data_IF_458419519895
#
_entry.id   IF_458419519895
#
_cell.length_a   1.000
_cell.length_b   1.000
_cell.length_c   1.000
_cell.angle_alpha   90.00
_cell.angle_beta   90.00
_cell.angle_gamma   90.00
#
_symmetry.space_group_name_H-M   'P 1'
#
loop_
_entity.id
_entity.type
_entity.pdbx_description
1 polymer ?
#
# COMPACT_ATOMS: atom_id res chain seq x y z
N UNK A 1 6.00 9.01 8.86
CA UNK A 1 6.78 10.28 8.23
C UNK A 1 7.86 11.27 9.23
N UNK A 2 7.41 10.49 10.83
CA UNK A 2 7.89 11.34 11.77
C UNK A 2 9.93 10.67 11.33
N UNK A 3 9.98 9.66 11.21
CA UNK A 3 11.99 9.18 11.61
C UNK A 3 11.92 9.68 10.12
N UNK A 4 11.33 9.64 8.84
CA UNK A 4 12.45 10.67 8.35
C UNK A 4 12.52 12.33 8.66
N UNK A 5 11.44 12.76 9.31
CA UNK A 5 11.73 13.97 9.80
C UNK A 5 13.15 14.16 10.67
N UNK A 6 12.51 13.56 11.60
CA UNK A 6 13.12 13.05 12.96
C UNK A 6 14.73 12.86 12.47
N UNK A 7 15.20 12.14 11.52
CA UNK A 7 16.62 11.88 10.52
C UNK A 7 16.99 13.19 10.08
N UNK A 8 16.65 14.03 9.65
CA UNK A 8 16.59 15.32 8.83
C UNK A 8 17.15 16.29 9.90
N UNK A 9 16.70 16.51 10.90
CA UNK A 9 16.35 17.10 12.15
C UNK A 9 17.61 16.94 12.88
N UNK A 10 18.06 15.56 12.98
CA UNK A 10 19.51 14.88 13.21
C UNK A 10 20.98 15.44 12.32
N UNK A 11 20.51 14.99 11.58
CA UNK A 11 21.74 15.56 9.88
C UNK A 11 21.68 16.67 9.95
N UNK A 12 21.03 18.11 10.81
CA UNK A 12 21.39 19.21 10.76
C UNK A 12 21.52 19.56 11.98
N UNK A 13 22.09 18.62 12.69
CA UNK A 13 22.51 19.01 14.33
C UNK A 13 21.47 20.06 14.71
N UNK A 14 20.19 19.41 14.76
CA UNK A 14 19.22 20.33 15.41
C UNK A 14 19.17 21.67 15.09
N UNK A 15 19.56 22.05 14.53
CA UNK A 15 19.85 23.59 13.29
C UNK A 15 18.19 23.87 12.96
N UNK A 16 17.50 24.36 13.56
CA UNK A 16 15.72 24.31 13.02
C UNK A 16 15.23 25.37 12.43
N UNK A 17 16.40 26.54 11.63
CA UNK A 17 16.10 27.03 10.44
C UNK A 17 17.04 26.55 9.49
N UNK A 18 17.44 25.19 9.49
CA UNK A 18 18.02 24.76 7.86
C UNK A 18 17.13 23.49 7.72
N UNK A 19 16.11 23.11 8.30
CA UNK A 19 15.62 22.00 8.27
C UNK A 19 14.11 21.80 8.22
N UNK A 20 13.49 23.24 9.09
CA UNK A 20 11.84 23.77 9.05
C UNK A 20 11.61 23.72 7.77
N UNK A 21 12.20 23.98 6.69
CA UNK A 21 11.78 24.95 5.04
C UNK A 21 11.63 23.30 4.51
N UNK A 22 12.68 22.50 4.89
CA UNK A 22 12.60 20.82 4.25
C UNK A 22 11.36 19.96 4.88
N UNK A 23 10.84 20.19 6.50
CA UNK A 23 9.74 19.45 6.85
C UNK A 23 8.36 20.02 6.74
N UNK A 24 8.41 21.82 6.21
CA UNK A 24 7.24 22.31 6.08
C UNK A 24 6.88 21.65 4.30
N UNK A 25 7.94 22.04 3.75
CA UNK A 25 7.76 21.17 2.16
C UNK A 25 7.25 19.84 2.25
N UNK A 26 7.86 18.77 3.08
CA UNK A 26 7.13 17.35 3.39
C UNK A 26 6.43 17.42 3.68
N UNK A 27 5.89 18.18 4.72
CA UNK A 27 4.44 17.94 4.91
C UNK A 27 3.24 18.51 3.97
N UNK A 28 3.54 19.85 3.40
CA UNK A 28 2.70 19.89 2.03
C UNK A 28 2.96 18.59 0.99
N UNK A 29 4.25 17.70 0.65
CA UNK A 29 3.81 16.70 -0.55
C UNK A 29 2.90 15.66 0.41
N UNK A 30 3.31 15.58 1.68
CA UNK A 30 2.68 14.41 2.55
C UNK A 30 0.90 14.88 2.00
N UNK A 31 0.98 15.54 2.78
CA UNK A 31 -0.98 16.00 3.08
C UNK A 31 -1.88 16.50 1.82
N UNK A 32 -1.18 16.85 0.81
CA UNK A 32 -1.83 17.40 -0.67
C UNK A 32 -1.44 16.21 -1.75
N UNK A 33 -0.59 15.79 -1.58
CA UNK A 33 -0.62 14.30 -2.41
C UNK A 33 0.12 12.85 -2.11
N UNK A 34 0.09 12.92 -1.19
CA UNK A 34 0.94 11.18 -0.69
C UNK A 34 -0.46 10.79 0.13
N UNK A 35 -0.71 11.35 1.24
CA UNK A 35 -1.56 11.19 2.18
C UNK A 35 -2.68 10.77 1.64
N UNK A 36 -3.68 9.12 2.00
CA UNK A 36 -4.68 8.67 1.76
C UNK A 36 -4.72 7.62 2.74
N UNK A 37 -6.14 7.79 3.66
CA UNK A 37 -6.92 6.60 4.25
C UNK A 37 -6.26 5.29 3.96
N UNK A 38 -6.22 4.76 2.84
CA UNK A 38 -6.05 3.65 2.05
C UNK A 38 -3.81 3.31 2.93
N UNK A 39 -3.17 4.28 2.79
CA UNK A 39 -2.02 3.99 3.50
C UNK A 39 -1.94 3.86 5.12
N UNK A 40 -2.99 4.40 5.78
CA UNK A 40 -3.09 4.56 7.10
C UNK A 40 -4.09 2.55 7.04
N UNK A 41 -5.07 2.69 6.49
CA UNK A 41 -4.92 1.34 6.62
C UNK A 41 -3.87 0.50 6.30
N UNK A 42 -3.56 0.35 5.25
CA UNK A 42 -2.50 -0.81 5.08
C UNK A 42 -1.45 -0.89 6.03
N UNK A 43 -0.86 -0.12 6.38
CA UNK A 43 0.24 0.02 7.83
C UNK A 43 -0.27 -0.16 9.50
N UNK A 44 -1.95 -0.38 9.29
CA UNK A 44 -2.75 -1.21 10.53
C UNK A 44 -2.76 -2.43 9.74
N UNK A 45 -3.12 -2.99 8.43
CA UNK A 45 -3.47 -4.15 8.18
C UNK A 45 -1.59 -4.79 8.32
N UNK A 46 -1.01 -4.14 8.54
CA UNK A 46 0.31 -5.26 7.93
C UNK A 46 0.91 -5.16 9.25
N UNK A 47 0.70 -6.80 9.33
CA UNK A 47 1.37 -7.46 10.56
C UNK A 47 2.77 -7.63 11.06
N UNK A 48 3.78 -6.75 9.87
CA UNK A 48 5.61 -7.00 10.46
C UNK A 48 5.34 -5.67 11.22
N UNK A 49 4.40 -4.67 10.58
CA UNK A 49 4.37 -2.93 11.69
C UNK A 49 3.38 -3.34 12.80
N UNK A 50 1.92 -3.88 12.42
CA UNK A 50 0.91 -3.60 13.35
C UNK A 50 1.58 -4.81 14.57
N UNK A 51 2.18 -5.45 14.64
CA UNK A 51 2.56 -6.48 16.13
C UNK A 51 4.33 -6.17 16.26
N UNK A 52 4.78 -4.74 15.71
CA UNK A 52 5.85 -4.49 16.05
C UNK A 52 5.82 -3.66 17.46
N UNK A 53 6.98 -4.08 18.55
CA UNK A 53 6.87 -3.07 19.70
C UNK A 53 6.92 -1.36 19.22
N UNK A 54 7.35 -0.89 18.09
CA UNK A 54 7.36 0.58 18.07
C UNK A 54 5.84 0.69 17.03
N UNK A 55 4.89 -0.07 16.72
CA UNK A 55 3.58 0.14 16.45
C UNK A 55 2.85 1.19 17.21
N UNK A 56 2.45 2.43 16.49
CA UNK A 56 1.85 3.44 16.78
C UNK A 56 0.20 3.32 16.49
N UNK A 57 -0.83 3.12 16.87
CA UNK A 57 -2.14 3.30 16.88
C UNK A 57 -2.61 4.75 17.08
N UNK A 58 -2.63 5.34 16.51
CA UNK A 58 -3.19 6.76 16.83
C UNK A 58 -4.68 6.71 15.51
N UNK A 59 -4.65 8.33 15.77
CA UNK A 59 -6.36 9.04 15.38
C UNK A 59 -6.05 8.46 13.42
N UNK A 60 -5.02 8.89 13.13
CA UNK A 60 -4.98 9.25 11.64
C UNK A 60 -4.53 7.94 11.06
N UNK A 61 -4.30 6.97 11.96
CA UNK A 61 -4.09 5.42 11.28
C UNK A 61 -5.34 4.90 11.45
N UNK A 62 -6.27 4.85 12.78
CA UNK A 62 -7.37 4.15 13.10
C UNK A 62 -8.32 4.97 12.28
N UNK A 63 -8.56 6.65 12.17
CA UNK A 63 -8.97 7.12 11.56
C UNK A 63 -9.33 6.54 9.47
N UNK A 64 -8.07 6.58 9.29
CA UNK A 64 -8.02 6.25 8.09
C UNK A 64 -8.15 4.33 7.64
N UNK A 65 -8.40 3.63 8.62
CA UNK A 65 -8.18 2.28 8.48
C UNK A 65 -10.14 2.27 8.20
N UNK A 66 -10.81 2.87 9.15
CA UNK A 66 -12.15 3.44 9.13
C UNK A 66 -12.37 4.12 7.65
N UNK A 67 -12.27 4.95 7.15
CA UNK A 67 -12.20 5.86 5.91
C UNK A 67 -11.96 4.99 4.86
N UNK A 68 -11.11 3.79 4.84
CA UNK A 68 -10.85 2.64 3.82
C UNK A 68 -12.22 1.85 3.81
N UNK A 69 -12.34 1.28 5.04
CA UNK A 69 -13.39 0.35 4.97
C UNK A 69 -14.45 0.44 4.34
N UNK A 70 -14.91 1.80 4.58
CA UNK A 70 -16.14 2.37 4.59
C UNK A 70 -16.23 2.65 2.95
N UNK A 71 -15.13 3.41 2.42
CA UNK A 71 -14.78 3.50 1.14
C UNK A 71 -15.18 2.68 0.17
N UNK A 72 -14.22 1.17 0.52
CA UNK A 72 -14.16 -0.02 -0.12
C UNK A 72 -15.10 -0.75 -0.08
N UNK A 73 -16.00 -0.74 0.89
CA UNK A 73 -17.30 -1.98 1.10
C UNK A 73 -18.46 -1.31 1.22
N UNK A 74 -19.71 -1.35 0.63
CA UNK A 74 -20.66 -0.47 0.64
C UNK A 74 -22.20 -1.55 1.80
N UNK A 75 -21.87 -2.03 1.70
CA UNK A 75 -22.62 -3.04 2.61
C UNK A 75 -22.32 -3.01 4.39
N UNK A 76 -23.42 -2.50 5.50
CA UNK A 76 -22.80 -1.91 6.40
C UNK A 76 -23.10 -3.25 7.29
N UNK A 77 -23.55 -4.51 6.46
CA UNK A 77 -22.93 -5.43 7.66
C UNK A 77 -21.55 -6.57 7.17
N UNK A 78 -21.19 -6.51 5.99
CA UNK A 78 -19.72 -6.51 5.60
C UNK A 78 -18.95 -5.50 6.20
N UNK A 79 -19.43 -4.01 6.63
CA UNK A 79 -18.46 -3.29 7.24
C UNK A 79 -18.49 -3.82 8.79
N UNK A 80 -19.61 -4.08 9.52
CA UNK A 80 -19.53 -4.50 10.97
C UNK A 80 -18.87 -5.73 10.99
N UNK A 81 -18.85 -6.66 10.00
CA UNK A 81 -18.38 -7.76 10.41
C UNK A 81 -16.49 -7.60 9.94
N UNK A 82 -16.30 -6.72 9.41
CA UNK A 82 -14.89 -6.33 9.01
C UNK A 82 -14.47 -5.90 10.30
N UNK A 83 -15.03 -4.84 11.10
CA UNK A 83 -14.61 -4.21 12.23
C UNK A 83 -14.51 -5.10 13.84
N UNK A 84 -15.48 -5.94 13.25
CA UNK A 84 -15.47 -7.15 14.46
C UNK A 84 -14.36 -7.69 14.46
N UNK A 85 -14.06 -8.47 13.45
CA UNK A 85 -13.05 -8.99 12.73
C UNK A 85 -11.25 -8.36 13.26
N UNK A 86 -11.56 -7.14 12.81
CA UNK A 86 -10.15 -6.25 13.30
C UNK A 86 -9.60 -6.60 14.81
N UNK A 87 -11.18 -6.20 15.65
CA UNK A 87 -10.54 -6.53 17.10
C UNK A 87 -10.08 -8.04 17.25
N UNK A 88 -10.30 -8.91 16.40
CA UNK A 88 -9.61 -10.58 16.65
C UNK A 88 -8.11 -10.37 16.08
N UNK A 89 -7.69 -9.80 15.09
CA UNK A 89 -6.57 -9.25 14.33
C UNK A 89 -6.17 -8.64 15.73
N UNK A 90 -6.28 -7.45 16.26
CA UNK A 90 -5.76 -6.43 17.10
C UNK A 90 -5.35 -7.64 18.48
N UNK A 91 -5.63 -8.34 18.60
CA UNK A 91 -5.65 -9.67 19.70
C UNK A 91 -4.48 -10.77 20.20
N UNK A 92 -4.41 -10.75 18.48
CA UNK A 92 -3.46 -11.91 18.03
C UNK A 92 -4.44 -13.51 18.32
N UNK A 93 -5.80 -13.42 18.44
CA UNK A 93 -6.87 -14.13 18.64
C UNK A 93 -6.98 -15.30 17.34
N UNK A 94 -6.69 -16.56 17.80
CA UNK A 94 -6.86 -17.69 17.03
C UNK A 94 -5.80 -18.11 16.18
N UNK A 95 -5.72 -18.44 14.52
CA UNK A 95 -4.70 -18.66 13.85
C UNK A 95 -3.68 -17.42 13.79
N UNK A 96 -4.12 -16.44 14.31
CA UNK A 96 -3.07 -14.77 14.26
C UNK A 96 -2.38 -15.41 15.44
N UNK A 97 -2.75 -15.71 16.50
CA UNK A 97 -1.46 -16.51 17.41
C UNK A 97 -0.43 -16.40 16.79
N UNK A 98 -0.15 -17.90 15.86
CA UNK A 98 0.71 -18.50 15.34
C UNK A 98 1.60 -17.90 14.36
N UNK A 99 0.93 -16.75 13.63
CA UNK A 99 1.43 -15.81 12.69
C UNK A 99 2.48 -15.13 12.89
N UNK A 100 1.84 -14.57 14.79
CA UNK A 100 2.54 -13.30 15.32
C UNK A 100 3.80 -14.07 16.02
N UNK A 101 3.57 -15.64 17.17
CA UNK A 101 4.80 -15.97 17.21
C UNK A 101 5.82 -16.54 16.57
N UNK A 102 5.41 -16.82 15.20
CA UNK A 102 6.61 -17.32 13.99
C UNK A 102 7.66 -16.21 13.48
N UNK A 103 8.69 -16.72 12.67
CA UNK A 103 9.58 -15.79 12.36
C UNK A 103 8.90 -15.00 10.65
N UNK A 104 7.98 -15.67 10.73
CA UNK A 104 7.15 -15.86 9.05
C UNK A 104 6.49 -14.25 8.63
N UNK A 105 6.38 -13.46 9.98
CA UNK A 105 5.84 -12.33 9.66
C UNK A 105 6.86 -11.19 9.23
N UNK A 106 8.04 -11.64 9.31
CA UNK A 106 9.14 -10.47 8.85
C UNK A 106 9.47 -10.90 7.98
N UNK A 107 9.21 -12.69 7.30
CA UNK A 107 10.23 -12.85 5.74
C UNK A 107 9.17 -12.91 4.84
N UNK A 108 7.45 -12.75 4.97
CA UNK A 108 6.58 -13.28 4.28
C UNK A 108 6.14 -11.54 3.41
N UNK A 109 5.66 -11.58 1.96
CA UNK A 109 4.79 -10.30 1.98
C UNK A 109 3.64 -10.29 2.78
N UNK A 110 3.10 -9.34 3.20
CA UNK A 110 2.18 -8.76 3.92
C UNK A 110 0.51 -9.96 3.65
N UNK A 111 0.09 -9.89 2.26
CA UNK A 111 -0.51 -10.31 1.93
C UNK A 111 -1.10 -12.11 1.69
N UNK A 112 0.47 -12.17 1.14
CA UNK A 112 1.11 -13.99 1.55
C UNK A 112 0.31 -14.19 3.03
N UNK A 113 0.88 -13.99 4.08
CA UNK A 113 0.49 -13.99 5.47
C UNK A 113 -0.91 -13.87 5.84
N UNK A 114 -1.68 -13.12 5.23
CA UNK A 114 -3.22 -12.47 5.80
C UNK A 114 -4.21 -13.55 4.54
N UNK A 115 -3.69 -14.64 3.80
CA UNK A 115 -3.53 -15.88 3.27
C UNK A 115 -3.61 -16.75 4.12
N UNK A 116 -2.49 -16.72 4.78
CA UNK A 116 -2.43 -18.16 5.62
C UNK A 116 -3.13 -17.74 6.72
N UNK A 117 -3.00 -17.01 7.65
CA UNK A 117 -3.58 -16.70 8.87
C UNK A 117 -5.23 -16.20 9.05
N UNK A 118 -5.52 -15.37 7.91
CA UNK A 118 -6.64 -14.58 8.13
C UNK A 118 -7.62 -15.31 7.75
N UNK A 119 -7.38 -16.60 7.34
CA UNK A 119 -8.88 -16.99 6.81
C UNK A 119 -10.68 -17.59 7.80
N UNK A 120 -9.95 -17.73 9.31
CA UNK A 120 -10.96 -17.01 10.69
C UNK A 120 -12.02 -16.16 10.37
N UNK A 121 -11.30 -14.80 9.59
CA UNK A 121 -11.65 -13.59 9.24
C UNK A 121 -11.82 -13.15 8.06
N UNK A 122 -12.44 -13.66 7.72
CA UNK A 122 -13.19 -14.02 5.95
C UNK A 122 -13.09 -12.66 5.10
N UNK A 123 -13.43 -11.33 5.78
CA UNK A 123 -14.39 -10.25 5.64
C UNK A 123 -12.95 -9.40 5.84
N UNK A 124 -12.12 -9.16 6.83
CA UNK A 124 -10.92 -8.68 7.18
C UNK A 124 -10.00 -8.91 6.29
N UNK A 125 -9.88 -10.36 5.97
CA UNK A 125 -8.54 -10.93 5.21
C UNK A 125 -9.13 -10.80 3.42
N UNK A 126 -10.17 -10.72 2.95
CA UNK A 126 -10.50 -10.33 1.58
C UNK A 126 -10.09 -8.50 1.56
N UNK A 127 -10.23 -8.04 2.70
CA UNK A 127 -10.40 -6.59 2.63
C UNK A 127 -8.60 -6.17 2.44
N UNK A 128 -7.77 -6.74 3.78
CA UNK A 128 -6.29 -6.93 3.91
C UNK A 128 -5.60 -7.55 2.58
N UNK A 129 -5.76 -8.28 2.22
CA UNK A 129 -5.11 -9.06 1.06
C UNK A 129 -5.41 -7.73 -0.59
N UNK A 130 -6.69 -7.52 -0.58
CA UNK A 130 -6.87 -5.94 -1.48
C UNK A 130 -5.82 -5.19 -1.76
N UNK A 131 -6.03 -4.84 0.10
CA UNK A 131 -5.02 -3.13 0.08
C UNK A 131 -3.67 -3.78 -0.04
N UNK A 132 -2.87 -4.79 0.62
CA UNK A 132 -1.90 -5.22 0.82
C UNK A 132 -1.01 -5.79 -0.28
N UNK A 133 -1.86 -6.28 -1.77
CA UNK A 133 -1.29 -6.67 -2.61
C UNK A 133 -0.94 -5.50 -3.55
N UNK A 134 -1.68 -4.40 -3.18
CA UNK A 134 -1.14 -3.35 -4.18
C UNK A 134 0.15 -3.09 -4.57
N UNK A 135 0.65 -3.08 -5.64
CA UNK A 135 1.97 -3.41 -6.26
C UNK A 135 2.63 -1.54 -5.42
N UNK A 136 3.84 -1.43 -5.01
CA UNK A 136 4.82 -0.03 -4.83
C UNK A 136 5.42 -0.30 -5.24
N UNK A 137 5.94 -0.99 -6.56
CA UNK A 137 6.85 -1.01 -7.66
C UNK A 137 6.82 0.15 -8.66
N UNK A 138 5.49 1.04 -8.23
CA UNK A 138 4.80 2.21 -9.22
C UNK A 138 5.82 2.71 -10.37
N UNK A 139 6.38 3.43 -9.15
CA UNK A 139 7.75 4.47 -10.58
C UNK A 139 9.42 4.04 -11.21
N UNK A 140 9.78 2.88 -10.76
CA UNK A 140 10.25 2.23 -10.93
C UNK A 140 10.47 1.01 -12.18
N UNK A 141 9.77 0.25 -11.80
CA UNK A 141 9.00 -1.11 -12.34
C UNK A 141 8.39 -0.91 -13.76
N UNK A 142 7.98 0.27 -13.85
CA UNK A 142 6.47 0.75 -14.63
C UNK A 142 7.09 2.25 -15.33
N UNK A 143 8.41 2.89 -15.27
CA UNK A 143 9.53 3.61 -15.77
C UNK A 143 8.32 4.89 -16.11
N UNK A 144 7.67 4.50 -14.60
CA UNK A 144 6.52 6.25 -14.42
C UNK A 144 7.49 7.64 -14.60
N UNK A 145 7.08 8.53 -15.51
CA UNK A 145 8.44 9.95 -15.40
C UNK A 145 8.05 10.60 -14.12
N UNK A 146 8.99 10.74 -13.39
CA UNK A 146 9.64 11.39 -12.25
C UNK A 146 9.42 12.48 -12.04
N UNK A 147 9.98 13.32 -13.53
CA UNK A 147 10.08 15.05 -13.93
C UNK A 147 8.60 15.01 -14.14
N UNK A 148 7.20 14.43 -14.55
CA UNK A 148 5.67 15.08 -14.04
C UNK A 148 5.51 14.97 -13.34
N UNK A 149 6.08 13.89 -12.08
CA UNK A 149 5.42 14.42 -10.64
C UNK A 149 6.53 15.45 -9.94
N UNK A 150 6.97 15.54 -10.29
CA UNK A 150 7.91 17.03 -9.79
C UNK A 150 7.21 18.79 -10.23
N UNK A 151 6.27 18.37 -11.48
CA UNK A 151 6.26 19.91 -11.73
C UNK A 151 4.73 19.38 -11.30
N UNK A 152 3.76 18.40 -10.48
CA UNK A 152 2.94 18.82 -9.56
C UNK A 152 3.28 19.72 -8.10
N UNK A 153 4.63 19.34 -7.98
CA UNK A 153 5.05 19.90 -6.22
C UNK A 153 5.62 21.16 -7.11
N UNK A 154 5.92 21.94 -8.23
CA UNK A 154 6.37 22.78 -7.74
C UNK A 154 4.93 24.13 -8.42
N UNK A 155 5.03 24.63 -7.19
CA UNK A 155 4.03 26.07 -7.14
C UNK A 155 3.62 26.97 -8.06
N UNK A 156 4.47 26.97 -9.08
CA UNK A 156 4.39 27.83 -9.85
C UNK A 156 2.87 28.37 -11.01
N UNK A 157 1.55 27.59 -10.66
CA UNK A 157 0.51 27.59 -11.58
C UNK A 157 -0.70 27.61 -10.49
N UNK A 158 -1.97 28.17 -10.78
CA UNK A 158 -3.03 28.64 -10.57
C UNK A 158 -3.82 27.16 -10.08
N UNK A 159 -4.72 27.07 -9.30
CA UNK A 159 -5.46 26.09 -8.95
C UNK A 159 -6.26 24.86 -9.78
N UNK A 160 -6.59 25.58 -10.67
CA UNK A 160 -7.54 24.88 -11.75
C UNK A 160 -6.42 24.10 -12.98
N UNK A 161 -5.20 24.52 -12.82
CA UNK A 161 -3.68 24.23 -13.90
C UNK A 161 -3.70 22.83 -13.12
N UNK A 162 -3.57 22.87 -11.80
CA UNK A 162 -3.25 22.00 -10.71
C UNK A 162 -3.86 20.62 -11.25
N UNK A 163 -5.13 21.40 -11.06
CA UNK A 163 -6.00 20.16 -10.89
C UNK A 163 -5.78 19.11 -12.59
N UNK A 164 -5.89 20.08 -13.49
CA UNK A 164 -6.17 19.98 -14.61
C UNK A 164 -4.33 18.88 -14.88
N UNK A 165 -3.29 19.31 -14.75
CA UNK A 165 -2.00 18.67 -14.75
C UNK A 165 -2.31 17.06 -13.96
N UNK A 166 -2.87 17.38 -12.87
CA UNK A 166 -3.39 16.10 -12.17
C UNK A 166 -3.81 14.79 -12.57
N UNK A 167 -4.90 15.25 -13.51
CA UNK A 167 -6.29 14.54 -14.34
C UNK A 167 -5.24 13.93 -15.48
N UNK A 168 -4.31 14.79 -16.29
CA UNK A 168 -3.44 14.29 -17.65
C UNK A 168 -2.37 13.26 -16.57
N UNK A 169 -1.82 13.43 -15.70
CA UNK A 169 -1.13 12.54 -15.16
C UNK A 169 -1.23 11.10 -14.87
N UNK A 170 -2.63 11.50 -14.15
CA UNK A 170 -3.61 9.66 -13.65
C UNK A 170 -3.55 9.43 -14.80
N UNK A 171 -3.83 10.07 -16.00
CA UNK A 171 -4.72 9.16 -17.52
C UNK A 171 -3.54 8.52 -17.90
N UNK A 172 -2.28 9.44 -17.81
CA UNK A 172 -0.73 8.54 -18.58
C UNK A 172 -0.44 7.94 -17.49
N UNK A 173 -0.43 7.80 -16.60
CA UNK A 173 0.04 6.57 -15.57
C UNK A 173 -0.56 5.34 -15.61
N UNK A 174 -2.00 5.54 -15.61
CA UNK A 174 -2.98 4.49 -16.23
C UNK A 174 -2.84 3.86 -17.75
N UNK A 175 -2.44 4.70 -18.45
CA UNK A 175 -1.97 3.92 -19.83
C UNK A 175 -0.88 3.34 -19.79
N UNK A 176 0.55 3.30 -19.44
CA UNK A 176 1.33 3.15 -19.06
C UNK A 176 1.27 1.54 -17.89
N UNK A 177 0.37 1.57 -17.41
CA UNK A 177 0.49 0.94 -16.59
C UNK A 177 -0.61 -0.82 -16.81
N UNK A 178 -2.02 0.00 -18.32
CA UNK A 178 -2.18 -0.70 -18.90
C UNK A 178 -1.43 -1.70 -19.82
N UNK A 179 -0.43 -0.87 -20.75
CA UNK A 179 0.70 -1.25 -21.63
C UNK A 179 1.29 -2.22 -20.77
N UNK A 180 1.88 -2.03 -19.88
CA UNK A 180 2.79 -2.82 -18.86
C UNK A 180 2.18 -4.25 -19.13
N UNK A 181 0.70 -3.89 -18.50
CA UNK A 181 -0.11 -5.28 -18.10
C UNK A 181 -0.54 -5.84 -19.35
N UNK A 182 -0.42 -5.52 -20.32
CA UNK A 182 -0.62 -6.11 -21.87
C UNK A 182 0.44 -7.12 -22.33
N UNK A 183 1.75 -6.41 -21.76
CA UNK A 183 2.76 -7.19 -22.17
C UNK A 183 3.41 -8.04 -21.32
N UNK A 184 3.32 -7.94 -19.92
CA UNK A 184 3.13 -9.40 -19.21
C UNK A 184 2.35 -10.48 -19.84
N UNK A 185 0.85 -10.17 -19.60
CA UNK A 185 -0.01 -11.34 -20.46
C UNK A 185 0.55 -11.53 -21.68
N UNK A 186 1.16 -11.12 -22.28
CA UNK A 186 2.17 -11.54 -23.68
C UNK A 186 3.21 -12.35 -23.23
N UNK A 187 3.94 -12.03 -22.78
CA UNK A 187 5.25 -12.63 -22.25
C UNK A 187 4.77 -13.58 -21.24
N UNK A 188 3.90 -14.29 -20.43
CA UNK A 188 3.49 -15.34 -19.33
C UNK A 188 2.87 -16.14 -20.53
N UNK A 189 2.23 -16.07 -21.73
CA UNK A 189 1.58 -16.65 -23.15
C UNK A 189 2.25 -18.38 -23.59
N UNK A 190 4.00 -18.27 -23.60
CA UNK A 190 4.70 -19.26 -24.03
C UNK A 190 4.97 -20.51 -23.46
N UNK A 191 4.06 -21.19 -22.37
CA UNK A 191 4.20 -22.07 -21.43
C UNK A 191 3.08 -22.84 -21.33
N UNK A 192 2.86 -23.22 -22.40
CA UNK A 192 2.19 -24.94 -22.61
C UNK A 192 1.98 -25.24 -24.15
N UNK A 193 2.67 -26.37 -24.48
CA UNK A 193 2.33 -26.37 -26.01
C UNK A 193 3.44 -27.73 -26.43
N UNK A 194 3.90 -28.48 -25.20
CA UNK A 194 4.59 -29.70 -25.71
C UNK A 194 3.95 -31.16 -25.41
N UNK A 195 3.24 -31.39 -26.11
CA UNK A 195 2.35 -32.62 -25.85
C UNK A 195 3.68 -33.77 -26.18
N UNK A 196 3.91 -34.45 -25.43
CA UNK A 196 4.66 -35.55 -25.11
C UNK A 196 4.30 -36.68 -26.55
N UNK A 197 5.27 -37.06 -27.89
CA UNK A 197 5.37 -38.01 -29.02
C UNK A 197 4.79 -39.06 -28.00
N UNK A 198 3.77 -39.89 -28.39
CA UNK A 198 3.51 -41.10 -28.09
C UNK A 198 4.03 -42.50 -28.36
N UNK A 199 4.63 -43.20 -27.17
CA UNK A 199 5.03 -44.37 -27.61
C UNK A 199 4.31 -45.46 -28.40
N UNK A 200 4.50 -45.84 -29.27
CA UNK A 200 3.70 -47.00 -30.24
C UNK A 200 4.20 -48.12 -29.07
N UNK A 201 3.12 -48.89 -29.09
CA UNK A 201 3.86 -50.24 -28.45
C UNK A 201 4.47 -50.92 -30.07
N UNK A 202 5.46 -52.07 -29.25
CA UNK A 202 5.97 -53.27 -29.76
C UNK A 202 5.92 -53.91 -28.80
#
# INVERSE_FOLDING_TARGET
MDQIKEAIEHEFRNSNSRYMPLWELIDEIWNDFLHSPLHAAAYYLNPTFFYDRNFHLDTEVSSGFQCSVIRMENDQRVQYLINKQATQYCRADGDFENGYAGDEIKNAHPDLWWSVYGNRCPELQKLAIRILSQTCDGSGRFSLDRSLAEKLVCKDLNQPEQNRRRDQMFVRYNLQLEEANKNKRKAGGDIDGGAPPGSRSN
#
